data_IF_050135695391
#
_entry.id   IF_050135695391
#
_cell.length_a   1.000
_cell.length_b   1.000
_cell.length_c   1.000
_cell.angle_alpha   90.00
_cell.angle_beta   90.00
_cell.angle_gamma   90.00
#
_symmetry.space_group_name_H-M   'P 1'
#
loop_
_entity.id
_entity.type
_entity.pdbx_description
1 polymer ?
#
# COMPACT_ATOMS: atom_id res chain seq x y z
N UNK A 1 -24.82 27.45 -28.75
CA UNK A 1 -25.45 26.31 -29.22
C UNK A 1 -24.59 24.83 -28.40
N UNK A 2 -24.81 23.78 -27.44
CA UNK A 2 -24.77 22.94 -26.48
C UNK A 2 -23.46 22.10 -26.59
N UNK A 3 -22.09 22.59 -26.01
CA UNK A 3 -21.01 21.53 -25.30
C UNK A 3 -21.57 20.09 -24.80
N UNK A 4 -21.76 19.15 -25.51
CA UNK A 4 -21.85 18.03 -25.04
C UNK A 4 -20.88 17.29 -24.10
N UNK A 5 -20.88 17.22 -22.73
CA UNK A 5 -20.07 16.78 -21.90
C UNK A 5 -20.24 15.54 -21.97
N UNK A 6 -19.43 14.75 -22.87
CA UNK A 6 -19.73 13.05 -22.54
C UNK A 6 -18.97 12.59 -21.33
N UNK A 7 -20.01 12.21 -20.10
CA UNK A 7 -19.35 11.57 -19.22
C UNK A 7 -19.14 9.92 -19.79
N UNK A 8 -17.88 9.24 -20.06
CA UNK A 8 -17.69 8.04 -20.06
C UNK A 8 -18.47 7.37 -19.40
N UNK A 9 -19.71 6.78 -19.85
CA UNK A 9 -20.28 5.54 -18.59
C UNK A 9 -19.24 4.52 -19.09
N UNK A 10 -18.35 4.10 -18.14
CA UNK A 10 -17.72 3.45 -17.72
C UNK A 10 -18.18 1.96 -17.62
N UNK A 11 -17.70 0.92 -18.66
CA UNK A 11 -18.79 -0.53 -18.91
C UNK A 11 -19.47 -1.01 -17.65
N UNK A 12 -20.81 -1.46 -17.68
CA UNK A 12 -21.08 -2.22 -16.11
C UNK A 12 -20.39 -3.58 -16.09
N UNK A 13 -19.61 -3.95 -17.32
CA UNK A 13 -19.07 -5.02 -16.89
C UNK A 13 -17.49 -4.97 -16.22
N UNK A 14 -16.60 -3.45 -15.92
CA UNK A 14 -16.10 -2.90 -15.39
C UNK A 14 -16.32 -2.86 -14.35
N UNK A 15 -17.35 -2.02 -14.16
CA UNK A 15 -17.85 -2.11 -12.33
C UNK A 15 -18.55 -3.41 -12.09
N UNK A 16 -18.96 -4.44 -12.33
CA UNK A 16 -19.16 -5.77 -11.75
C UNK A 16 -18.07 -6.21 -11.71
N UNK A 17 -17.24 -6.58 -12.40
CA UNK A 17 -15.83 -7.03 -12.22
C UNK A 17 -15.06 -6.44 -10.93
N UNK A 18 -14.88 -5.02 -11.23
CA UNK A 18 -14.55 -4.13 -9.76
C UNK A 18 -14.77 -4.56 -8.30
N UNK A 19 -16.32 -4.82 -8.38
CA UNK A 19 -17.33 -4.96 -7.48
C UNK A 19 -16.61 -6.46 -6.37
N UNK A 20 -16.40 -7.37 -7.67
CA UNK A 20 -16.21 -8.77 -7.76
C UNK A 20 -14.87 -9.18 -6.89
N UNK A 21 -14.13 -8.27 -7.77
CA UNK A 21 -12.28 -8.21 -6.74
C UNK A 21 -12.71 -7.63 -5.57
N UNK A 22 -13.41 -6.51 -5.24
CA UNK A 22 -13.29 -5.88 -3.75
C UNK A 22 -14.08 -7.62 -2.91
N UNK A 23 -15.08 -7.97 -3.25
CA UNK A 23 -15.68 -8.94 -2.41
C UNK A 23 -14.56 -10.04 -2.41
N UNK A 24 -13.88 -10.46 -3.31
CA UNK A 24 -13.08 -11.28 -3.38
C UNK A 24 -11.65 -10.94 -2.03
N UNK A 25 -11.50 -9.95 -1.78
CA UNK A 25 -10.67 -9.47 -0.90
C UNK A 25 -10.99 -9.76 0.75
N UNK A 26 -12.40 -9.72 1.10
CA UNK A 26 -12.96 -10.74 2.41
C UNK A 26 -12.46 -12.20 2.26
N UNK A 27 -11.94 -12.58 1.15
CA UNK A 27 -11.59 -14.07 1.28
C UNK A 27 -10.45 -14.28 1.95
N UNK A 28 -10.57 -15.74 2.59
CA UNK A 28 -9.49 -16.17 3.80
C UNK A 28 -8.06 -15.94 3.01
N UNK A 29 -7.24 -15.17 3.53
CA UNK A 29 -5.78 -15.17 2.97
C UNK A 29 -5.31 -14.16 1.65
N UNK A 30 -6.67 -13.39 1.03
CA UNK A 30 -6.55 -12.91 0.21
C UNK A 30 -6.25 -11.39 0.20
N UNK A 31 -6.57 -10.47 1.44
CA UNK A 31 -5.95 -9.35 1.38
C UNK A 31 -5.30 -10.04 2.57
N UNK A 32 -3.57 -9.11 1.98
CA UNK A 32 -2.34 -9.37 2.82
C UNK A 32 -2.69 -8.67 4.33
N UNK A 33 -2.10 -9.66 5.37
CA UNK A 33 -1.80 -8.88 6.86
C UNK A 33 -0.92 -7.44 6.32
N UNK A 34 -1.19 -6.42 7.71
CA UNK A 34 -0.90 -5.15 7.54
C UNK A 34 -1.57 -4.52 6.48
N UNK A 35 -2.55 -4.66 5.25
CA UNK A 35 -3.00 -4.36 4.53
C UNK A 35 -4.43 -3.86 4.35
N UNK A 36 -5.25 -2.56 4.53
CA UNK A 36 -6.65 -2.26 4.13
C UNK A 36 -6.78 -1.71 3.23
N UNK A 37 -7.63 -1.94 2.77
CA UNK A 37 -8.05 -1.24 1.18
C UNK A 37 -9.74 -1.40 1.28
N UNK A 38 -10.07 0.41 1.20
CA UNK A 38 -11.10 0.60 1.06
C UNK A 38 -11.29 1.60 -0.57
N UNK A 39 -12.63 1.13 -1.21
CA UNK A 39 -13.01 2.30 -2.38
C UNK A 39 -13.61 2.91 -2.13
N UNK A 40 -12.57 4.06 -2.82
CA UNK A 40 -12.86 5.91 -2.73
C UNK A 40 -14.55 5.68 -2.46
N UNK A 41 -15.19 6.74 -2.10
CA UNK A 41 -16.84 7.32 -1.96
C UNK A 41 -17.33 7.63 -3.18
N UNK A 42 -16.11 8.82 -3.96
CA UNK A 42 -16.59 9.49 -5.34
C UNK A 42 -16.15 8.08 -5.88
N UNK A 43 -15.44 7.70 -6.44
CA UNK A 43 -15.15 6.80 -7.59
C UNK A 43 -14.78 5.23 -6.81
N UNK A 44 -15.81 4.45 -7.38
CA UNK A 44 -16.07 2.83 -7.59
C UNK A 44 -14.18 2.31 -8.28
N UNK A 45 -13.90 2.97 -9.20
CA UNK A 45 -12.51 2.92 -10.12
C UNK A 45 -11.23 3.30 -9.34
N UNK A 46 -11.39 3.63 -7.80
CA UNK A 46 -10.38 4.62 -6.89
C UNK A 46 -10.21 3.68 -5.70
N UNK A 47 -9.51 3.07 -5.48
CA UNK A 47 -9.17 2.49 -4.30
C UNK A 47 -8.47 3.12 -3.41
N UNK A 48 -8.45 3.20 -1.86
CA UNK A 48 -7.36 3.91 -1.05
C UNK A 48 -6.81 2.50 0.08
N UNK A 49 -6.17 2.17 -0.10
CA UNK A 49 -5.06 1.82 0.87
C UNK A 49 -4.30 2.05 1.77
N UNK A 50 -3.72 1.51 2.79
CA UNK A 50 -2.97 1.94 3.69
C UNK A 50 -2.56 0.30 4.13
N UNK A 51 -0.94 0.14 3.63
CA UNK A 51 0.10 -0.26 4.25
C UNK A 51 0.70 -0.21 5.12
N UNK A 52 0.32 -1.40 6.84
CA UNK A 52 1.28 -1.25 7.35
C UNK A 52 2.96 -2.24 7.26
N UNK A 53 3.82 -1.72 7.08
CA UNK A 53 5.01 -2.73 6.75
C UNK A 53 5.24 -2.95 8.60
N UNK A 54 4.69 -4.29 9.26
CA UNK A 54 4.90 -4.67 10.15
C UNK A 54 6.10 -6.03 9.82
N UNK A 55 7.20 -5.78 10.94
CA UNK A 55 8.31 -6.97 10.46
C UNK A 55 7.80 -7.76 11.86
N UNK A 56 7.54 -9.35 10.88
CA UNK A 56 8.13 -10.53 11.69
C UNK A 56 9.00 -10.84 12.56
N UNK A 57 9.89 -11.28 13.66
CA UNK A 57 10.73 -11.39 14.03
C UNK A 57 11.68 -12.26 13.16
N UNK A 58 11.46 -12.75 12.21
CA UNK A 58 12.86 -13.14 10.85
C UNK A 58 12.88 -12.59 9.85
N UNK A 59 12.25 -11.22 9.57
CA UNK A 59 11.98 -10.41 7.89
C UNK A 59 12.74 -9.41 8.20
N UNK A 60 14.44 -9.61 7.98
CA UNK A 60 15.15 -7.72 7.91
C UNK A 60 13.83 -7.09 6.95
N UNK A 61 12.91 -6.06 7.17
CA UNK A 61 12.59 -5.32 6.33
C UNK A 61 13.46 -3.78 6.78
N UNK A 62 13.57 -3.23 5.87
CA UNK A 62 14.41 -1.90 5.27
C UNK A 62 13.04 -1.12 6.06
N UNK A 63 12.04 -1.28 5.92
CA UNK A 63 10.61 -0.19 6.04
C UNK A 63 9.69 -0.96 7.23
N UNK A 64 10.46 -1.52 7.94
CA UNK A 64 9.65 -1.62 9.71
C UNK A 64 8.94 -0.78 10.13
N UNK A 65 7.76 -0.81 10.22
CA UNK A 65 6.59 0.12 11.09
C UNK A 65 6.21 1.17 10.21
N UNK A 66 6.65 1.40 9.01
CA UNK A 66 6.25 2.12 8.18
C UNK A 66 4.58 2.29 7.85
N UNK A 67 3.84 3.19 7.86
CA UNK A 67 2.60 3.70 7.48
C UNK A 67 2.39 4.47 5.95
N UNK A 68 2.29 3.40 5.20
CA UNK A 68 2.26 3.80 3.48
C UNK A 68 0.84 3.87 2.63
N UNK A 69 0.35 5.10 2.62
CA UNK A 69 -0.22 5.32 2.05
C UNK A 69 -0.66 5.21 0.40
N UNK A 70 -1.22 3.89 -0.14
CA UNK A 70 -1.73 4.29 -1.85
C UNK A 70 -3.17 4.01 -2.79
N UNK A 71 -2.37 4.50 -4.02
CA UNK A 71 -4.07 4.76 -4.46
C UNK A 71 -4.11 3.69 -5.31
N UNK A 72 -5.44 2.75 -5.59
CA UNK A 72 -5.00 1.95 -7.23
C UNK A 72 -6.30 2.44 -7.73
N UNK A 73 -6.10 2.47 -9.22
CA UNK A 73 -7.03 3.15 -10.05
C UNK A 73 -7.03 2.57 -10.94
N UNK A 74 -8.16 2.12 -11.21
CA UNK A 74 -8.62 0.80 -12.42
C UNK A 74 -9.12 1.60 -13.99
N UNK A 75 -8.68 0.68 -14.91
CA UNK A 75 -8.91 1.83 -16.19
C UNK A 75 -10.51 1.50 -16.15
N UNK A 76 -10.77 2.00 -17.26
CA UNK A 76 -12.70 2.61 -17.46
C UNK A 76 -12.80 0.83 -18.26
N UNK A 77 -11.61 0.40 -18.88
CA UNK A 77 -11.61 -1.18 -19.84
C UNK A 77 -11.27 -2.05 -18.67
N UNK A 78 -11.02 -1.84 -17.60
CA UNK A 78 -10.98 -3.64 -17.05
C UNK A 78 -12.05 -4.30 -16.55
N UNK A 79 -11.81 -5.58 -16.93
CA UNK A 79 -10.22 -6.16 -16.46
C UNK A 79 -9.65 -6.31 -17.32
N UNK A 80 -9.01 -5.67 -18.76
CA UNK A 80 -8.38 -6.10 -19.97
C UNK A 80 -7.10 -5.18 -19.52
N UNK A 81 -6.91 -4.16 -19.21
CA UNK A 81 -6.10 -3.38 -18.97
C UNK A 81 -5.27 -3.72 -17.14
N UNK A 82 -4.59 -3.60 -17.01
CA UNK A 82 -3.94 -3.91 -15.52
C UNK A 82 -4.55 -2.36 -14.56
N UNK A 83 -4.82 -2.23 -13.44
CA UNK A 83 -5.24 -1.48 -12.44
C UNK A 83 -3.72 -0.52 -12.02
N UNK A 84 -3.60 0.56 -12.09
CA UNK A 84 -2.16 1.21 -11.90
C UNK A 84 -2.44 1.79 -9.88
N UNK A 85 -1.02 1.94 -9.78
CA UNK A 85 -0.83 1.85 -8.11
C UNK A 85 0.08 3.06 -7.80
N UNK A 86 -0.27 4.00 -7.18
CA UNK A 86 0.54 5.31 -6.96
C UNK A 86 0.45 5.54 -4.91
N UNK A 87 1.89 5.28 -4.72
CA UNK A 87 2.13 5.84 -3.29
C UNK A 87 2.06 7.33 -2.90
N UNK A 88 0.94 7.38 -1.91
CA UNK A 88 0.64 9.13 -1.53
C UNK A 88 2.09 9.60 -0.53
N UNK A 89 2.35 8.46 0.38
CA UNK A 89 3.33 8.58 1.13
C UNK A 89 4.24 8.32 0.56
N UNK A 90 5.40 9.41 0.40
CA UNK A 90 7.22 9.54 -0.36
C UNK A 90 7.82 8.27 0.58
N UNK A 91 8.32 7.92 -0.74
CA UNK A 91 9.10 6.46 -0.22
C UNK A 91 10.05 6.12 -1.45
N UNK A 92 11.04 6.33 -0.28
CA UNK A 92 12.47 6.18 -0.88
C UNK A 92 12.52 4.13 -1.59
N UNK A 93 12.25 3.41 -2.69
CA UNK A 93 12.10 2.28 -3.54
C UNK A 93 12.29 2.19 -4.83
N UNK A 94 13.25 1.29 -4.83
CA UNK A 94 13.63 0.98 -6.23
C UNK A 94 12.38 0.77 -7.44
N UNK A 95 10.81 0.30 -6.66
CA UNK A 95 10.28 0.32 -7.48
C UNK A 95 9.14 1.11 -7.76
N UNK A 96 9.45 2.15 -7.09
CA UNK A 96 8.40 3.33 -6.55
C UNK A 96 8.98 4.81 -6.91
N UNK A 97 8.55 5.46 -8.27
CA UNK A 97 9.07 6.89 -8.70
C UNK A 97 9.13 8.19 -8.38
N UNK A 98 9.74 9.08 -8.02
CA UNK A 98 9.48 9.89 -7.66
C UNK A 98 8.35 10.48 -7.04
N UNK A 99 7.20 10.80 -8.17
CA UNK A 99 6.13 11.20 -7.99
C UNK A 99 4.96 9.85 -7.71
N UNK A 100 5.71 8.94 -6.99
CA UNK A 100 4.81 7.65 -6.61
C UNK A 100 4.31 6.70 -7.01
N UNK A 101 4.84 6.27 -8.20
CA UNK A 101 4.15 6.13 -9.25
C UNK A 101 4.69 4.09 -9.06
N UNK A 102 4.21 3.32 -8.53
CA UNK A 102 4.61 1.81 -8.40
C UNK A 102 4.67 0.81 -9.74
N UNK A 103 6.09 0.56 -10.31
CA UNK A 103 6.21 -0.50 -11.31
C UNK A 103 6.04 -2.29 -10.65
N UNK A 104 4.77 -2.62 -11.29
CA UNK A 104 4.23 -4.20 -11.24
C UNK A 104 4.79 -4.62 -12.26
N UNK A 105 4.72 -3.77 -13.39
CA UNK A 105 4.79 -4.42 -14.31
C UNK A 105 5.71 -5.96 -14.70
N UNK A 106 6.98 -5.83 -14.55
CA UNK A 106 7.84 -7.01 -14.90
C UNK A 106 7.37 -8.39 -14.15
N UNK A 107 6.50 -8.54 -12.67
CA UNK A 107 5.50 -9.38 -12.34
C UNK A 107 4.19 -9.94 -13.19
N UNK A 108 3.58 -8.60 -13.78
CA UNK A 108 2.41 -9.07 -14.66
C UNK A 108 1.88 -8.91 -15.65
N UNK A 109 3.17 -9.14 -16.86
CA UNK A 109 3.46 -9.30 -18.02
C UNK A 109 3.67 -9.93 -19.02
N UNK A 110 2.91 -10.32 -19.57
CA UNK A 110 1.96 -9.56 -20.30
C UNK A 110 0.80 -9.79 -19.26
N UNK A 111 -0.34 -8.99 -18.87
CA UNK A 111 -1.54 -8.94 -17.73
C UNK A 111 -2.53 -10.10 -18.67
N UNK A 112 -3.02 -11.17 -17.51
CA UNK A 112 -3.90 -11.82 -17.79
C UNK A 112 -4.91 -11.78 -16.95
N UNK A 113 -6.22 -11.09 -17.02
CA UNK A 113 -7.44 -10.81 -17.04
C UNK A 113 -8.40 -11.85 -15.86
N UNK A 114 -7.97 -13.01 -16.34
CA UNK A 114 -8.42 -14.23 -15.49
C UNK A 114 -7.63 -15.11 -14.60
N UNK A 115 -6.01 -14.69 -14.46
CA UNK A 115 -5.16 -14.86 -14.03
C UNK A 115 -4.39 -14.24 -13.04
N UNK A 116 -4.78 -12.66 -13.26
CA UNK A 116 -4.50 -12.09 -11.82
C UNK A 116 -5.44 -11.35 -11.52
N UNK A 117 -5.27 -11.33 -10.25
CA UNK A 117 -6.41 -10.54 -9.44
C UNK A 117 -5.84 -9.06 -8.77
N UNK A 118 -6.89 -8.76 -8.16
CA UNK A 118 -6.03 -7.29 -7.11
C UNK A 118 -5.52 -7.62 -5.94
N UNK A 119 -5.99 -9.16 -5.37
CA UNK A 119 -5.24 -9.60 -4.71
C UNK A 119 -3.76 -9.62 -4.75
N UNK A 120 -3.70 -10.44 -5.86
CA UNK A 120 -2.43 -10.78 -6.56
C UNK A 120 -1.08 -9.79 -6.43
N UNK A 121 -1.60 -8.07 -6.81
CA UNK A 121 -1.27 -7.03 -6.75
C UNK A 121 -1.08 -6.67 -5.09
N UNK A 122 -1.88 -6.74 -4.54
CA UNK A 122 -1.45 -6.69 -3.19
C UNK A 122 -0.46 -7.53 -2.44
N UNK A 123 -0.09 -8.85 -2.50
CA UNK A 123 0.28 -9.66 -2.17
C UNK A 123 2.20 -9.49 -2.92
N UNK A 124 2.09 -8.53 -4.30
CA UNK A 124 3.68 -8.39 -4.68
C UNK A 124 3.70 -6.94 -4.10
N UNK A 125 2.78 -6.06 -3.76
CA UNK A 125 3.03 -4.85 -3.14
C UNK A 125 3.86 -4.96 -2.23
N UNK A 126 2.98 -5.97 -1.10
CA UNK A 126 3.42 -6.25 0.28
C UNK A 126 5.24 -7.10 0.21
N UNK A 127 5.31 -8.13 -1.23
CA UNK A 127 6.19 -8.38 -1.22
C UNK A 127 7.69 -7.84 -1.91
N UNK A 128 7.50 -6.69 -2.65
CA UNK A 128 8.58 -5.96 -3.10
C UNK A 128 9.31 -4.81 -2.31
N UNK A 129 8.25 -4.69 -0.60
CA UNK A 129 9.54 -4.41 0.27
C UNK A 129 10.28 -5.38 0.97
N UNK A 130 10.08 -6.57 0.91
CA UNK A 130 11.04 -7.66 1.40
C UNK A 130 12.53 -7.89 0.68
N UNK A 131 13.77 -7.65 1.74
CA UNK A 131 15.25 -7.78 1.67
C UNK A 131 15.11 -8.93 -0.34
N UNK A 132 14.44 -9.94 0.02
CA UNK A 132 14.54 -11.16 -0.69
C UNK A 132 14.02 -10.85 -1.64
N UNK A 133 13.00 -10.02 -2.10
CA UNK A 133 12.82 -9.13 -3.48
C UNK A 133 13.11 -7.99 -4.02
N UNK A 134 14.09 -7.65 -3.53
CA UNK A 134 14.81 -6.29 -3.63
C UNK A 134 16.18 -6.59 -3.88
N UNK A 135 16.54 -8.11 -3.66
CA UNK A 135 17.63 -8.36 -4.07
C UNK A 135 17.90 -9.27 -5.26
N UNK A 136 16.36 -9.24 -5.98
CA UNK A 136 16.10 -9.74 -6.88
C UNK A 136 15.85 -9.25 -7.95
N UNK A 137 15.96 -7.59 -7.88
CA UNK A 137 14.88 -6.83 -8.59
C UNK A 137 16.76 -6.19 -10.12
N UNK A 138 16.18 -6.09 -10.76
CA UNK A 138 17.10 -5.92 -12.32
C UNK A 138 16.54 -4.07 -12.32
N UNK A 139 17.58 -3.61 -13.08
CA UNK A 139 17.62 -2.31 -13.24
C UNK A 139 16.34 -1.47 -14.00
N UNK A 140 16.26 -2.47 -15.17
CA UNK A 140 14.94 -2.48 -15.77
C UNK A 140 13.87 -2.52 -15.48
N UNK A 141 13.25 -3.00 -14.67
CA UNK A 141 12.15 -3.31 -13.19
C UNK A 141 11.73 -1.51 -12.58
N UNK A 142 13.36 -0.93 -12.33
CA UNK A 142 12.94 -0.40 -11.23
C UNK A 142 12.73 1.34 -12.00
N UNK A 143 11.71 1.84 -11.15
CA UNK A 143 11.03 3.21 -11.47
C UNK A 143 11.76 4.28 -10.90
N UNK A 144 12.47 3.60 -9.77
CA UNK A 144 13.93 4.75 -9.27
C UNK A 144 14.93 4.13 -9.23
N UNK A 145 16.04 4.39 -10.10
CA UNK A 145 17.34 3.78 -10.60
C UNK A 145 18.10 4.40 -9.32
N UNK A 146 18.09 5.55 -8.74
CA UNK A 146 18.64 6.08 -7.68
C UNK A 146 18.28 4.74 -6.45
N UNK A 147 17.33 4.89 -6.22
CA UNK A 147 17.23 3.74 -5.30
C UNK A 147 17.44 2.36 -5.37
N UNK A 148 17.58 1.79 -6.50
CA UNK A 148 18.30 0.61 -7.20
C UNK A 148 19.92 1.14 -6.68
N UNK A 149 20.48 1.72 -7.34
CA UNK A 149 21.95 2.19 -7.34
C UNK A 149 22.31 2.06 -5.56
N UNK A 150 21.85 2.88 -4.88
CA UNK A 150 22.23 2.80 -3.22
C UNK A 150 21.63 1.18 -2.35
N UNK A 151 21.07 0.80 -3.13
CA UNK A 151 20.51 -1.07 -3.03
C UNK A 151 22.18 -1.97 -2.58
N UNK A 152 22.59 -1.16 -3.54
CA UNK A 152 24.39 -2.25 -3.61
C UNK A 152 25.09 -1.48 -2.48
N UNK A 153 24.66 -0.98 -1.12
CA UNK A 153 25.09 -0.04 -0.52
C UNK A 153 24.11 0.13 1.25
N UNK A 154 24.48 -1.31 1.54
CA UNK A 154 23.22 -1.74 2.49
C UNK A 154 22.95 -0.53 3.41
N UNK A 155 24.15 -0.10 3.67
CA UNK A 155 23.97 0.87 4.74
C UNK A 155 23.47 2.33 4.61
N UNK A 156 23.69 2.94 3.06
CA UNK A 156 23.14 3.73 3.12
C UNK A 156 21.41 3.83 2.39
N UNK A 157 21.05 2.76 1.91
CA UNK A 157 19.91 2.11 1.55
C UNK A 157 19.42 2.66 2.84
N UNK A 158 19.59 1.41 3.90
CA UNK A 158 18.88 1.34 5.13
C UNK A 158 18.58 2.86 6.07
N UNK A 159 19.21 3.30 5.33
CA UNK A 159 19.55 4.88 6.17
C UNK A 159 18.57 6.20 5.36
N UNK A 160 18.13 5.68 4.07
CA UNK A 160 17.28 6.49 3.28
C UNK A 160 15.81 5.71 3.42
N UNK A 161 15.56 4.56 3.51
CA UNK A 161 14.64 3.82 3.78
C UNK A 161 14.27 3.88 5.18
N UNK A 162 14.77 4.65 6.51
CA UNK A 162 14.52 4.72 7.53
C UNK A 162 14.16 6.12 7.99
N UNK A 163 14.10 7.43 6.88
CA UNK A 163 14.09 8.41 6.55
C UNK A 163 12.77 8.08 6.05
N UNK A 164 12.25 7.66 4.94
CA UNK A 164 10.78 7.10 4.77
C UNK A 164 10.27 6.63 5.84
N UNK A 165 10.12 5.98 6.62
CA UNK A 165 9.60 5.46 7.45
C UNK A 165 9.19 6.28 8.84
N UNK A 166 10.60 7.31 9.54
CA UNK A 166 10.10 8.13 9.87
C UNK A 166 9.41 9.53 9.17
N UNK A 167 9.46 9.96 8.50
CA UNK A 167 8.15 10.66 7.30
C UNK A 167 6.44 10.31 7.14
N UNK A 168 6.77 9.00 7.42
CA UNK A 168 5.44 8.12 7.09
C UNK A 168 4.37 7.99 8.44
N UNK A 169 5.57 8.40 9.45
CA UNK A 169 4.67 8.33 10.61
C UNK A 169 4.46 9.81 11.26
N UNK A 170 5.25 10.52 10.57
CA UNK A 170 5.08 12.09 10.92
C UNK A 170 3.48 12.54 10.78
N UNK A 171 3.28 14.03 11.54
CA UNK A 171 1.40 14.12 12.45
C UNK A 171 1.33 14.78 10.48
N UNK A 172 1.86 15.11 9.50
CA UNK A 172 1.33 16.17 8.73
C UNK A 172 1.36 14.55 7.46
N UNK A 173 2.40 13.58 7.32
CA UNK A 173 1.29 12.33 6.22
C UNK A 173 0.34 11.90 7.23
N UNK A 174 0.22 11.73 8.91
CA UNK A 174 -1.04 10.94 8.78
C UNK A 174 -2.21 11.97 9.62
N UNK A 175 -2.69 12.90 9.77
CA UNK A 175 -3.64 13.57 9.99
C UNK A 175 -3.99 14.67 9.45
N UNK A 176 -3.02 15.41 8.32
CA UNK A 176 -2.98 16.32 7.77
C UNK A 176 -3.96 16.38 6.35
N UNK A 177 -5.19 17.04 6.65
CA UNK A 177 -6.42 16.60 5.53
C UNK A 177 -5.85 17.43 4.11
N UNK A 178 -4.40 18.09 4.57
CA UNK A 178 -3.99 18.99 3.09
C UNK A 178 -2.71 18.88 2.73
N UNK A 179 -2.50 17.28 3.00
CA UNK A 179 -0.61 16.94 3.27
C UNK A 179 -0.24 17.18 1.75
N UNK A 180 0.65 17.97 1.06
CA UNK A 180 1.08 18.33 -0.10
C UNK A 180 1.30 17.08 -1.05
N UNK A 181 1.62 15.95 -0.66
CA UNK A 181 1.45 14.86 -1.69
C UNK A 181 0.55 14.14 -2.01
N UNK A 182 -0.86 14.80 -1.49
CA UNK A 182 -2.37 14.67 -2.36
C UNK A 182 -2.32 14.77 -3.38
N UNK A 183 -2.30 14.02 -4.67
CA UNK A 183 -2.62 14.10 -5.84
C UNK A 183 -3.91 14.99 -5.77
N UNK A 184 -3.89 16.48 -6.59
CA UNK A 184 -5.37 17.26 -6.67
C UNK A 184 -6.68 16.32 -6.85
N UNK A 185 -7.50 15.83 -5.61
CA UNK A 185 -8.48 14.88 -5.63
C UNK A 185 -9.03 14.49 -4.57
N UNK A 186 -9.97 13.81 -4.57
CA UNK A 186 -10.79 13.38 -3.27
C UNK A 186 -9.86 12.78 -2.03
N UNK A 187 -10.29 13.16 -1.42
CA UNK A 187 -9.83 12.73 0.35
C UNK A 187 -9.59 11.32 0.45
N UNK A 188 -8.60 10.57 0.47
CA UNK A 188 -7.80 9.50 0.96
C UNK A 188 -9.12 8.77 1.71
N UNK A 189 -9.59 7.60 1.43
CA UNK A 189 -11.18 6.90 2.38
C UNK A 189 -10.38 6.90 3.50
N UNK A 190 -9.59 5.82 4.10
CA UNK A 190 -8.64 6.09 5.23
C UNK A 190 -8.20 7.08 5.67
N UNK A 191 -8.91 7.63 6.65
CA UNK A 191 -8.28 8.87 7.55
C UNK A 191 -7.79 8.64 9.50
N UNK A 192 -6.83 9.25 9.68
CA UNK A 192 -5.86 8.70 10.85
C UNK A 192 -6.78 9.84 12.11
N UNK A 193 -6.80 9.62 13.25
CA UNK A 193 -7.45 10.40 14.14
C UNK A 193 -6.70 10.59 15.24
N UNK A 194 -5.62 11.51 15.86
CA UNK A 194 -5.47 11.89 17.08
C UNK A 194 -6.56 11.17 18.14
N UNK A 195 -5.72 10.26 18.97
CA UNK A 195 -6.57 10.13 20.17
C UNK A 195 -6.37 9.98 21.56
N UNK A 196 -6.83 10.74 22.41
CA UNK A 196 -6.02 11.38 23.55
C UNK A 196 -6.13 9.58 24.31
N UNK A 197 -4.88 9.80 25.45
CA UNK A 197 -4.91 8.35 26.27
C UNK A 197 -5.97 7.98 26.67
N UNK A 198 -7.41 8.93 27.33
CA UNK A 198 -8.02 8.34 27.83
C UNK A 198 -8.97 7.80 26.50
N UNK A 199 -9.23 8.47 25.38
CA UNK A 199 -9.92 7.58 24.62
C UNK A 199 -9.20 6.13 23.82
N UNK A 200 -7.81 5.88 23.81
CA UNK A 200 -6.64 5.10 23.62
C UNK A 200 -7.52 4.55 24.59
N UNK A 201 -7.48 4.35 25.95
CA UNK A 201 -7.72 3.41 27.38
C UNK A 201 -9.11 3.09 26.53
N UNK A 202 -9.97 3.87 26.78
CA UNK A 202 -11.44 3.40 26.49
C UNK A 202 -11.78 2.36 25.49
N UNK A 203 -11.16 3.07 23.80
CA UNK A 203 -10.98 2.15 22.86
C UNK A 203 -10.33 0.25 23.12
N UNK A 204 -9.58 0.46 23.86
CA UNK A 204 -8.73 -0.43 23.43
C UNK A 204 -9.56 -1.48 24.84
N UNK A 205 -10.19 -1.05 25.41
CA UNK A 205 -11.12 -1.81 26.68
C UNK A 205 -12.36 -2.37 26.03
N UNK A 206 -13.06 -1.77 25.54
CA UNK A 206 -13.93 -2.32 24.29
C UNK A 206 -13.66 -3.31 23.41
N UNK A 207 -12.48 -2.94 22.49
CA UNK A 207 -12.02 -4.10 21.76
C UNK A 207 -11.12 -5.23 22.25
N UNK A 208 -11.16 -5.63 23.67
CA UNK A 208 -10.72 -6.34 24.60
C UNK A 208 -8.91 -6.67 24.54
N UNK A 209 -8.56 -5.94 23.83
CA UNK A 209 -7.24 -6.36 23.78
C UNK A 209 -6.15 -5.79 24.84
N UNK A 210 -5.50 -6.69 25.27
CA UNK A 210 -4.91 -7.10 26.34
C UNK A 210 -3.33 -6.71 26.33
N UNK A 211 -2.90 -5.18 26.96
CA UNK A 211 -1.41 -4.60 26.70
C UNK A 211 -0.89 -6.19 27.18
N UNK A 212 0.08 -6.83 26.51
CA UNK A 212 0.90 -7.84 26.50
C UNK A 212 2.06 -7.39 27.22
N UNK A 213 2.39 -7.66 28.27
CA UNK A 213 3.98 -7.06 29.01
C UNK A 213 4.93 -7.88 28.63
N UNK A 214 6.10 -7.30 28.09
CA UNK A 214 7.23 -7.84 27.80
C UNK A 214 7.64 -8.72 28.92
N UNK A 215 6.99 -9.14 29.86
CA UNK A 215 7.10 -10.33 31.16
C UNK A 215 6.54 -11.29 31.38
N UNK A 216 4.76 -11.57 29.94
CA UNK A 216 4.56 -12.46 29.46
C UNK A 216 4.82 -13.91 28.48
N UNK A 217 6.00 -13.09 28.06
CA UNK A 217 7.06 -14.04 26.87
C UNK A 217 7.74 -14.86 27.66
N UNK A 218 6.98 -16.49 27.69
CA UNK A 218 7.94 -17.59 27.91
C UNK A 218 8.97 -17.79 27.05
N UNK A 219 10.03 -18.18 27.79
CA UNK A 219 11.27 -18.30 27.21
C UNK A 219 11.38 -19.75 26.26
N UNK A 220 11.27 -19.68 25.23
CA UNK A 220 10.98 -20.81 24.20
C UNK A 220 12.39 -21.36 24.22
N UNK A 221 12.40 -22.84 25.05
CA UNK A 221 13.23 -23.67 25.51
C UNK A 221 14.25 -24.08 23.20
N UNK A 222 15.41 -24.07 23.71
CA UNK A 222 15.97 -24.32 22.23
C UNK A 222 15.69 -25.67 22.51
N UNK A 223 15.44 -26.40 20.93
CA UNK A 223 15.49 -27.64 20.70
C UNK A 223 16.28 -27.69 19.73
#
# INVERSE_FOLDING_TARGET
>A
MSTTTTSSKASIIARTTITMEYSSLMGAGHCPQGMYILPSKEDLFVWDGVFFAHEGKLSTCFYSDAILKFRVTFPENYPDRPPTVRFITDVFHPLISQEGAFNHSHRFRPWRPKEHHIFDLLHFIKASFKKSTLDKLREEECANKEAFRYHQSPQSFASLATQSVQLSQSETALFDRDHPGRIRGAPHAIQFQKLTAEQFRETKEKVGLRTVTRKDATPIKEI
#
